data_IF_010045404379
#
_entry.id   IF_010045404379
#
_cell.length_a   1.000
_cell.length_b   1.000
_cell.length_c   1.000
_cell.angle_alpha   90.00
_cell.angle_beta   90.00
_cell.angle_gamma   90.00
#
_symmetry.space_group_name_H-M   'P 1'
#
loop_
_entity.id
_entity.type
_entity.pdbx_description
1 polymer ?
#
# COMPACT_ATOMS: atom_id res chain seq x y z
N UNK A 1 -22.43 10.94 8.67
CA UNK A 1 -21.73 11.73 9.26
C UNK A 1 -20.51 11.08 9.91
N UNK A 2 -19.54 10.79 9.40
CA UNK A 2 -18.09 9.96 9.79
C UNK A 2 -17.73 11.19 10.82
N UNK A 3 -17.40 11.00 12.12
CA UNK A 3 -16.40 12.36 12.83
C UNK A 3 -15.14 12.25 12.26
N UNK A 4 -14.24 12.85 11.47
CA UNK A 4 -13.11 13.24 11.23
C UNK A 4 -12.46 12.80 12.28
N UNK A 5 -11.57 12.28 12.55
CA UNK A 5 -10.33 12.16 13.86
C UNK A 5 -9.68 13.35 13.65
N UNK A 6 -9.23 13.79 14.74
CA UNK A 6 -8.35 14.70 14.23
C UNK A 6 -6.95 14.52 14.29
N UNK A 7 -6.86 13.41 14.03
CA UNK A 7 -5.30 13.05 13.70
C UNK A 7 -5.15 13.04 12.48
N UNK A 8 -4.03 13.39 12.00
CA UNK A 8 -3.48 12.98 10.59
C UNK A 8 -3.66 11.85 9.98
N UNK A 9 -3.89 11.20 8.84
CA UNK A 9 -3.64 9.84 8.91
C UNK A 9 -1.82 9.54 8.40
N UNK A 10 -1.24 10.95 7.75
CA UNK A 10 0.20 10.39 7.69
C UNK A 10 0.70 12.10 8.50
N UNK A 11 2.07 12.15 8.49
CA UNK A 11 2.88 12.99 9.01
C UNK A 11 2.84 14.14 7.69
N UNK A 12 3.28 13.25 6.09
CA UNK A 12 3.30 14.05 5.54
C UNK A 12 2.21 13.67 4.93
N UNK A 13 2.32 15.10 3.79
CA UNK A 13 0.65 15.03 3.14
C UNK A 13 0.43 14.04 1.81
N UNK A 14 -0.41 13.35 1.76
CA UNK A 14 -0.78 12.23 0.59
C UNK A 14 -1.92 12.25 0.18
N UNK A 15 -2.05 12.03 -0.85
CA UNK A 15 -3.20 12.36 -2.01
C UNK A 15 -4.53 11.24 -1.07
N UNK A 16 -6.08 11.85 -1.34
CA UNK A 16 -6.65 11.48 -0.46
C UNK A 16 -7.29 10.21 -1.29
N UNK A 17 -8.08 9.27 -0.66
CA UNK A 17 -8.13 8.11 -1.62
C UNK A 17 -9.21 8.43 -2.81
N UNK A 18 -10.14 9.51 -2.80
CA UNK A 18 -11.21 9.80 -4.17
C UNK A 18 -9.71 10.18 -5.20
N UNK A 19 -8.71 11.33 -4.50
CA UNK A 19 -7.80 12.31 -5.68
C UNK A 19 -7.22 10.62 -6.15
N UNK A 20 -6.63 10.06 -5.14
CA UNK A 20 -5.77 8.82 -5.71
C UNK A 20 -6.44 7.68 -6.52
N UNK A 21 -7.64 7.85 -6.59
CA UNK A 21 -8.53 6.96 -7.07
C UNK A 21 -8.69 7.39 -8.95
N UNK A 22 -9.16 8.46 -8.55
CA UNK A 22 -9.45 8.84 -10.16
C UNK A 22 -7.71 9.30 -10.80
N UNK A 23 -6.52 8.84 -10.50
CA UNK A 23 -5.73 8.85 -11.41
C UNK A 23 -5.03 7.80 -11.94
N UNK A 24 -6.12 6.54 -11.14
CA UNK A 24 -5.65 5.02 -11.45
C UNK A 24 -6.18 5.24 -12.86
N UNK A 25 -5.45 4.58 -14.06
CA UNK A 25 -6.49 4.50 -15.53
C UNK A 25 -7.49 3.56 -15.47
N UNK A 26 -8.79 3.21 -16.19
CA UNK A 26 -9.54 2.38 -16.47
C UNK A 26 -8.80 0.96 -16.04
N UNK A 27 -9.42 0.30 -15.26
CA UNK A 27 -8.61 -1.27 -15.60
C UNK A 27 -7.91 -1.77 -14.88
N UNK A 28 -6.94 -0.80 -14.29
CA UNK A 28 -5.41 -1.40 -13.83
C UNK A 28 -6.59 -1.30 -12.25
N UNK A 29 -6.08 -2.61 -11.35
CA UNK A 29 -5.81 -2.70 -9.69
C UNK A 29 -4.97 -1.43 -8.99
N UNK A 30 -6.08 -0.58 -8.05
CA UNK A 30 -5.31 -0.18 -7.29
C UNK A 30 -4.29 -0.44 -6.63
N UNK A 31 -4.45 -1.67 -5.81
CA UNK A 31 -3.56 -2.48 -4.92
C UNK A 31 -3.55 -3.99 -5.13
N UNK A 32 -2.46 -4.83 -5.05
CA UNK A 32 -2.54 -6.01 -5.05
C UNK A 32 -3.09 -6.61 -4.64
N UNK A 33 -4.27 -6.37 -2.81
CA UNK A 33 -5.19 -6.75 -1.98
C UNK A 33 -6.38 -6.09 -2.50
N UNK A 34 -7.38 -6.79 -2.04
CA UNK A 34 -8.75 -6.54 -1.90
C UNK A 34 -8.97 -6.05 -0.53
N UNK A 35 -9.12 -4.82 -0.85
CA UNK A 35 -9.48 -3.88 0.92
C UNK A 35 -10.62 -3.59 0.80
N UNK A 36 -11.43 -2.86 -0.61
CA UNK A 36 -12.61 -2.10 -0.98
C UNK A 36 -12.12 -0.73 -1.06
N UNK A 37 -11.09 -0.62 -0.46
CA UNK A 37 -10.29 1.01 -0.49
C UNK A 37 -8.85 0.50 -0.77
N UNK A 38 -8.38 2.38 -1.53
CA UNK A 38 -7.08 2.78 -1.80
C UNK A 38 -6.33 2.63 -0.01
N UNK A 39 -5.23 1.77 0.30
CA UNK A 39 -4.59 2.23 1.45
C UNK A 39 -3.54 3.30 1.58
N UNK A 40 -3.17 3.78 2.59
CA UNK A 40 -2.45 5.48 2.72
C UNK A 40 -1.27 4.59 2.08
N UNK A 41 -0.80 3.88 2.25
CA UNK A 41 0.91 3.05 1.99
C UNK A 41 0.58 3.40 0.62
N UNK A 42 -0.33 2.90 -0.58
CA UNK A 42 -0.26 3.11 -1.61
C UNK A 42 -0.26 4.49 -2.28
N UNK A 43 -1.21 5.13 -1.13
CA UNK A 43 -1.45 6.85 -1.92
C UNK A 43 0.25 7.54 -1.21
N UNK A 44 0.43 7.34 -0.33
CA UNK A 44 1.66 7.27 0.21
C UNK A 44 3.23 7.02 -0.75
N UNK A 45 3.32 6.02 -1.46
CA UNK A 45 4.12 5.38 -2.80
C UNK A 45 3.46 6.70 -3.96
N UNK A 46 2.16 6.93 -4.13
CA UNK A 46 1.89 7.94 -5.39
C UNK A 46 2.57 9.21 -5.33
N UNK A 47 2.86 9.74 -3.69
CA UNK A 47 3.24 10.82 -3.64
C UNK A 47 4.47 10.78 -4.05
N UNK A 48 5.49 9.81 -4.53
CA UNK A 48 7.04 9.83 -4.52
C UNK A 48 6.99 9.44 -5.79
N UNK A 49 7.63 10.31 -6.81
CA UNK A 49 7.28 10.38 -8.60
C UNK A 49 8.47 9.60 -8.77
N UNK A 50 9.48 9.70 -8.33
CA UNK A 50 10.96 8.62 -8.40
C UNK A 50 10.73 7.24 -8.24
N UNK A 51 10.29 7.26 -6.73
CA UNK A 51 10.51 6.17 -6.28
C UNK A 51 9.82 5.42 -5.90
N UNK A 52 8.52 5.81 -6.33
CA UNK A 52 7.00 5.46 -6.12
C UNK A 52 6.97 3.86 -6.74
N UNK A 53 7.47 4.49 -8.41
CA UNK A 53 6.97 3.06 -9.50
C UNK A 53 8.12 1.40 -9.17
N UNK A 54 9.61 2.10 -8.71
CA UNK A 54 10.33 1.03 -8.43
C UNK A 54 10.21 0.55 -7.32
N UNK A 55 9.53 0.76 -6.35
CA UNK A 55 9.49 0.57 -4.85
C UNK A 55 8.34 -0.55 -5.53
N UNK A 56 7.11 0.03 -5.87
CA UNK A 56 5.69 -1.00 -6.37
C UNK A 56 5.86 -2.13 -7.17
N UNK A 57 6.75 -1.89 -8.32
CA UNK A 57 7.56 -3.47 -8.83
C UNK A 57 8.33 -4.01 -7.99
N UNK A 58 9.02 -3.51 -7.34
CA UNK A 58 9.80 -4.69 -6.29
C UNK A 58 9.05 -5.29 -5.43
N UNK A 59 7.87 -4.52 -4.42
CA UNK A 59 7.27 -5.26 -3.66
C UNK A 59 6.26 -6.39 -4.43
N UNK A 60 5.22 -5.63 -6.16
CA UNK A 60 5.19 -6.83 -6.57
C UNK A 60 5.62 -8.01 -6.70
N UNK A 61 6.52 -7.63 -7.24
CA UNK A 61 7.89 -9.07 -7.30
C UNK A 61 8.09 -10.04 -6.29
N UNK A 62 7.91 -9.27 -4.72
CA UNK A 62 8.46 -9.89 -3.91
C UNK A 62 7.46 -10.66 -3.10
N UNK A 63 6.17 -10.42 -3.28
CA UNK A 63 4.72 -10.64 -2.26
C UNK A 63 3.94 -11.54 -3.44
N UNK A 64 4.07 -11.35 -4.90
CA UNK A 64 3.05 -11.72 -5.57
C UNK A 64 3.07 -12.55 -6.75
N UNK A 65 4.64 -12.78 -7.11
CA UNK A 65 5.07 -13.14 -8.58
C UNK A 65 5.40 -14.60 -7.93
N UNK A 66 5.85 -15.73 -9.09
CA UNK A 66 6.61 -16.65 -8.51
C UNK A 66 7.64 -16.79 -8.00
N UNK A 67 8.07 -17.95 -6.73
CA UNK A 67 9.43 -17.52 -6.77
C UNK A 67 9.20 -18.63 -5.64
N UNK A 68 10.42 -18.70 -4.45
CA UNK A 68 10.96 -20.06 -3.42
C UNK A 68 9.76 -20.07 -2.71
N UNK A 69 8.90 -19.16 -2.24
CA UNK A 69 7.91 -19.35 -1.19
C UNK A 69 6.25 -19.15 -1.40
N UNK A 70 5.56 -19.36 -1.20
CA UNK A 70 4.40 -19.37 -1.45
C UNK A 70 3.87 -18.42 -0.79
N UNK A 71 2.53 -17.83 -1.26
CA UNK A 71 2.06 -16.54 -0.61
C UNK A 71 1.75 -16.05 0.74
N UNK A 72 1.54 -17.54 0.90
CA UNK A 72 1.06 -17.54 2.70
C UNK A 72 2.53 -17.26 3.51
N UNK A 73 3.53 -17.87 2.66
CA UNK A 73 4.65 -17.95 3.73
C UNK A 73 5.05 -16.84 3.46
N UNK A 74 5.16 -15.57 2.42
CA UNK A 74 5.19 -14.33 2.15
C UNK A 74 4.56 -13.40 3.07
N UNK A 75 3.38 -13.64 2.99
CA UNK A 75 2.44 -12.89 4.59
C UNK A 75 2.89 -13.27 5.42
N UNK A 76 3.20 -14.90 6.04
CA UNK A 76 4.11 -14.80 7.69
C UNK A 76 4.93 -14.13 7.62
N UNK A 77 6.02 -14.30 6.79
CA UNK A 77 7.04 -13.55 7.27
C UNK A 77 6.81 -11.74 7.03
N UNK A 78 6.10 -11.28 6.23
CA UNK A 78 5.53 -9.59 6.43
C UNK A 78 4.93 -9.62 7.60
N UNK A 79 4.17 -10.71 7.99
CA UNK A 79 3.65 -10.26 9.32
C UNK A 79 4.49 -9.80 10.53
N UNK A 80 5.30 -10.86 11.00
CA UNK A 80 6.82 -11.24 11.96
C UNK A 80 7.44 -9.77 11.72
N UNK A 81 7.90 -9.40 10.22
CA UNK A 81 8.90 -8.38 10.49
C UNK A 81 8.11 -7.09 10.66
N UNK A 82 6.49 -7.13 10.58
CA UNK A 82 6.02 -5.97 10.87
C UNK A 82 5.94 -5.69 12.36
N UNK A 83 5.82 -7.01 13.14
CA UNK A 83 5.57 -6.92 14.32
C UNK A 83 7.01 -6.49 15.24
N UNK A 84 7.87 -7.36 14.39
CA UNK A 84 9.08 -7.13 15.38
C UNK A 84 10.02 -5.62 15.18
N UNK A 85 8.69 -5.13 14.25
CA UNK A 85 10.02 -3.50 14.54
C UNK A 85 8.54 -2.51 14.71
N UNK A 86 7.46 -2.87 15.52
CA UNK A 86 6.47 -2.46 15.61
C UNK A 86 6.16 -1.42 15.15
N UNK A 87 5.52 -1.62 13.44
CA UNK A 87 4.66 -1.45 12.44
C UNK A 87 3.65 -1.32 12.70
N UNK A 88 2.58 -0.72 12.91
CA UNK A 88 1.32 -1.13 13.27
C UNK A 88 -0.12 -0.59 12.00
N UNK A 89 1.00 -0.53 10.69
CA UNK A 89 0.10 0.53 9.65
C UNK A 89 -0.32 -1.31 8.82
#
# INVERSE_FOLDING_TARGET
MEQESKQPEAWVKIPTEAERRAQIPPGVRASGYDYGFIPAMGRLLSAHKDIGPAFSNLFRTVMFEPGHLTRQEREMVAAVAAVAQDCHY
#
